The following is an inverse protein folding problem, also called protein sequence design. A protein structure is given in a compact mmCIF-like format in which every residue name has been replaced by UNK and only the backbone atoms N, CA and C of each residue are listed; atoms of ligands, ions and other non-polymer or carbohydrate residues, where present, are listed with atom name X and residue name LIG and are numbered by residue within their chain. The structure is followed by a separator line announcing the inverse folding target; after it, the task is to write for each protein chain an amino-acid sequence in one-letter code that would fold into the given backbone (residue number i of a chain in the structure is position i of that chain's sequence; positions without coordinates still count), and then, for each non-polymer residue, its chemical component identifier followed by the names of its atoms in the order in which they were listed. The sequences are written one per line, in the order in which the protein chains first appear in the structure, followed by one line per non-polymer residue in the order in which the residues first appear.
data_IF_423194266442
#
_entry.id   IF_423194266442
#
_cell.length_a   1.000
_cell.length_b   1.000
_cell.length_c   1.000
_cell.angle_alpha   90.00
_cell.angle_beta   90.00
_cell.angle_gamma   90.00
#
_symmetry.space_group_name_H-M   'P 1'
#
loop_
_entity.id
_entity.type
_entity.pdbx_description
1 polymer ?
#
# COMPACT_ATOMS: atom_id res chain seq x y z
N UNK A 1 67.85 12.03 -30.92
CA UNK A 1 66.17 11.69 -29.96
C UNK A 1 65.67 13.52 -28.93
N UNK A 2 64.53 13.44 -29.40
CA UNK A 2 64.06 15.04 -28.70
C UNK A 2 64.76 15.62 -27.26
N UNK A 3 65.16 16.54 -27.08
CA UNK A 3 65.46 17.41 -26.39
C UNK A 3 64.54 18.75 -25.22
N UNK A 4 63.40 18.29 -26.18
CA UNK A 4 62.44 19.59 -25.57
C UNK A 4 61.36 18.82 -25.24
N UNK A 5 61.28 18.70 -23.68
CA UNK A 5 60.47 18.06 -22.81
C UNK A 5 60.13 19.38 -22.32
N UNK A 6 59.13 20.29 -22.27
CA UNK A 6 58.44 21.25 -21.64
C UNK A 6 57.26 21.05 -20.39
N UNK A 7 57.79 21.40 -19.07
CA UNK A 7 57.17 21.16 -18.32
C UNK A 7 56.52 21.93 -17.91
N UNK A 8 54.88 21.63 -17.69
CA UNK A 8 53.44 22.84 -17.94
C UNK A 8 53.20 22.69 -16.55
N UNK A 9 53.33 23.53 -15.92
CA UNK A 9 53.09 23.85 -14.39
C UNK A 9 51.70 23.89 -14.67
N UNK A 10 50.56 22.92 -14.77
CA UNK A 10 49.43 23.32 -14.30
C UNK A 10 49.05 23.52 -13.00
N UNK A 11 48.48 24.52 -12.50
CA UNK A 11 47.86 25.18 -11.62
C UNK A 11 46.31 24.83 -11.70
N UNK A 12 45.97 23.60 -10.83
CA UNK A 12 44.83 23.40 -10.27
C UNK A 12 44.37 23.94 -9.50
N UNK A 13 42.95 25.02 -9.86
CA UNK A 13 42.00 25.81 -8.74
C UNK A 13 42.06 24.42 -7.45
N UNK A 14 41.31 25.27 -6.76
CA UNK A 14 40.71 24.35 -5.19
C UNK A 14 39.28 23.36 -5.83
N UNK A 15 39.38 22.52 -5.65
CA UNK A 15 38.03 21.81 -5.40
C UNK A 15 36.72 22.49 -5.37
N UNK A 16 35.64 23.05 -6.05
CA UNK A 16 34.73 23.61 -5.73
C UNK A 16 33.66 22.66 -6.23
N UNK A 17 33.60 21.65 -4.13
CA UNK A 17 32.68 21.03 -4.52
C UNK A 17 31.18 21.71 -4.03
N UNK A 18 30.40 21.78 -5.05
CA UNK A 18 29.31 22.30 -4.53
C UNK A 18 28.70 21.27 -3.88
N UNK A 19 27.84 21.39 -2.82
CA UNK A 19 27.38 21.27 -1.68
C UNK A 19 25.83 20.76 -2.34
N UNK A 20 25.41 19.61 -3.42
CA UNK A 20 24.14 19.56 -3.81
C UNK A 20 22.88 18.83 -2.92
N UNK A 21 21.98 20.05 -2.18
CA UNK A 21 20.93 19.20 -1.63
C UNK A 21 20.47 17.65 -2.33
N UNK A 22 20.29 17.16 -1.55
CA UNK A 22 19.89 15.66 -1.94
C UNK A 22 18.42 15.65 -2.21
N UNK A 23 17.50 16.41 -2.61
CA UNK A 23 16.54 16.64 -2.89
C UNK A 23 16.33 15.31 -3.40
N UNK A 24 15.10 14.44 -2.83
CA UNK A 24 14.63 12.86 -3.16
C UNK A 24 13.70 13.07 -4.65
N UNK A 25 14.69 12.61 -5.49
CA UNK A 25 13.67 12.73 -6.88
C UNK A 25 13.02 12.00 -7.37
N UNK A 26 12.15 11.09 -6.24
CA UNK A 26 10.33 11.41 -6.30
C UNK A 26 10.29 10.83 -4.87
N UNK A 27 9.00 10.66 -4.36
CA UNK A 27 8.15 10.45 -3.10
C UNK A 27 9.13 9.23 -2.80
N UNK A 28 9.95 8.93 -1.96
CA UNK A 28 10.33 7.97 -1.21
C UNK A 28 9.04 6.72 -0.81
N UNK A 29 8.41 5.67 -1.42
CA UNK A 29 7.49 4.99 -1.50
C UNK A 29 7.82 4.08 -0.17
N UNK A 30 8.82 4.26 0.70
CA UNK A 30 8.71 3.82 1.86
C UNK A 30 8.15 4.46 3.10
N UNK A 31 8.24 5.99 2.58
CA UNK A 31 7.32 6.85 3.32
C UNK A 31 5.32 6.74 3.01
N UNK A 32 4.96 6.33 1.68
CA UNK A 32 4.23 5.91 1.75
C UNK A 32 3.29 4.85 2.04
N UNK A 33 4.39 4.09 2.46
CA UNK A 33 4.09 2.62 2.98
C UNK A 33 3.37 2.36 3.87
N UNK A 34 4.04 3.82 4.72
CA UNK A 34 3.41 3.77 6.75
C UNK A 34 2.34 4.47 6.52
N UNK A 35 2.01 5.67 5.35
CA UNK A 35 1.08 6.46 5.72
C UNK A 35 -0.70 5.42 5.06
N UNK A 36 -0.05 4.46 3.85
CA UNK A 36 -1.40 4.09 3.51
C UNK A 36 -1.78 2.63 4.86
N UNK A 37 -0.77 2.52 5.35
CA UNK A 37 -0.86 0.88 6.65
C UNK A 37 -1.58 1.85 7.45
N UNK A 38 -1.48 2.59 8.24
CA UNK A 38 -1.99 3.48 8.54
C UNK A 38 -3.50 4.17 8.55
N UNK A 39 -3.52 4.66 7.29
CA UNK A 39 -5.05 4.89 6.78
C UNK A 39 -6.01 3.68 6.74
N UNK A 40 -5.17 2.08 5.98
CA UNK A 40 -6.18 0.85 6.42
C UNK A 40 -6.12 0.92 7.71
N UNK A 41 -5.33 0.59 8.99
CA UNK A 41 -5.42 -0.16 9.96
C UNK A 41 -6.63 1.18 10.60
N UNK A 42 -6.63 2.48 10.36
CA UNK A 42 -7.71 3.63 11.06
C UNK A 42 -9.33 2.93 10.38
N UNK A 43 -9.23 2.80 8.65
CA UNK A 43 -10.48 2.69 8.36
C UNK A 43 -11.03 0.98 8.92
N UNK A 44 -10.35 0.27 8.58
CA UNK A 44 -10.40 -0.86 9.11
C UNK A 44 -10.91 -1.08 10.62
N UNK A 45 -10.20 -0.22 11.62
CA UNK A 45 -10.65 -0.50 12.63
C UNK A 45 -11.96 0.06 12.44
N UNK A 46 -12.50 1.12 11.61
CA UNK A 46 -13.73 2.18 12.32
C UNK A 46 -14.95 0.77 11.80
N UNK A 47 -14.36 -0.05 10.68
CA UNK A 47 -15.45 -0.67 10.08
C UNK A 47 -15.66 -2.36 11.15
N UNK A 48 -14.67 -2.69 11.75
CA UNK A 48 -14.77 -3.74 12.98
C UNK A 48 -15.35 -3.18 14.01
N UNK A 49 -15.31 -2.07 14.40
CA UNK A 49 -16.13 -1.77 15.57
C UNK A 49 -17.56 -2.24 15.06
N UNK A 50 -18.06 -1.68 13.84
CA UNK A 50 -19.44 -1.50 13.46
C UNK A 50 -19.92 -2.96 12.94
N UNK A 51 -19.11 -3.85 13.10
CA UNK A 51 -19.47 -5.33 12.75
C UNK A 51 -19.23 -6.26 13.93
N UNK A 52 -20.22 -7.09 14.83
CA UNK A 52 -19.57 -7.96 15.68
C UNK A 52 -19.32 -9.38 15.42
N UNK A 53 -19.69 -9.64 13.92
CA UNK A 53 -19.70 -10.91 13.57
C UNK A 53 -18.21 -11.45 13.72
N UNK A 54 -17.75 -12.24 14.01
CA UNK A 54 -16.28 -12.62 13.94
C UNK A 54 -15.89 -13.40 12.16
N UNK A 55 -16.93 -13.94 11.81
CA UNK A 55 -16.54 -14.45 10.69
C UNK A 55 -16.37 -13.70 9.29
N UNK A 56 -17.18 -12.37 9.66
CA UNK A 56 -17.39 -11.28 9.00
C UNK A 56 -16.04 -10.14 8.90
N UNK A 57 -15.69 -10.21 10.07
CA UNK A 57 -14.46 -9.58 10.79
C UNK A 57 -13.11 -10.16 9.77
N UNK A 58 -12.77 -11.07 10.00
CA UNK A 58 -11.74 -12.08 9.15
C UNK A 58 -11.74 -11.72 7.59
N UNK A 59 -12.98 -11.99 7.00
CA UNK A 59 -13.25 -11.11 5.68
C UNK A 59 -13.22 -9.69 5.34
N UNK A 60 -13.35 -8.90 6.32
CA UNK A 60 -13.10 -7.32 6.60
C UNK A 60 -11.58 -7.51 6.52
N UNK A 61 -10.87 -8.00 7.32
CA UNK A 61 -9.30 -7.99 7.29
C UNK A 61 -8.75 -8.20 6.06
N UNK A 62 -9.22 -9.32 5.21
CA UNK A 62 -8.67 -9.46 3.75
C UNK A 62 -9.14 -9.01 2.93
N UNK A 63 -10.31 -8.03 2.78
CA UNK A 63 -11.09 -7.13 1.75
C UNK A 63 -9.97 -5.59 2.18
N UNK A 64 -9.51 -5.32 3.17
CA UNK A 64 -8.95 -4.23 3.01
C UNK A 64 -7.17 -4.77 3.02
N UNK A 65 -6.67 -5.48 3.11
CA UNK A 65 -5.90 -6.09 2.35
C UNK A 65 -5.37 -6.31 0.93
N UNK A 66 -6.49 -6.70 0.58
CA UNK A 66 -7.01 -6.80 -1.11
C UNK A 66 -6.84 -5.50 -1.58
N UNK A 67 -7.99 -4.42 -0.98
CA UNK A 67 -7.51 -3.22 -1.36
C UNK A 67 -6.50 -2.38 -1.93
N UNK A 68 -5.81 -2.63 -0.32
CA UNK A 68 -3.99 -1.93 -0.32
C UNK A 68 -3.59 -2.46 -1.50
N UNK A 69 -3.55 -4.08 -1.75
CA UNK A 69 -2.79 -4.21 -2.95
C UNK A 69 -3.03 -3.53 -4.23
N UNK A 70 -4.73 -3.57 -4.62
CA UNK A 70 -4.97 -2.68 -5.46
C UNK A 70 -4.26 -0.84 -6.08
N UNK A 71 -4.95 -0.70 -4.33
CA UNK A 71 -4.50 0.62 -4.54
C UNK A 71 -2.63 1.03 -4.60
N UNK A 72 -1.95 0.10 -4.08
CA UNK A 72 -0.39 0.25 -4.48
C UNK A 72 -0.16 -0.21 -6.29
N UNK A 73 -1.15 -0.40 -6.63
CA UNK A 73 -0.68 -0.47 -8.44
C UNK A 73 -1.36 0.76 -9.29
N UNK A 74 -1.55 1.91 -7.68
CA UNK A 74 -1.99 3.46 -8.59
C UNK A 74 -1.17 4.12 -8.70
N UNK A 75 -1.52 5.16 -9.32
CA UNK A 75 -0.81 6.20 -8.83
C UNK A 75 -0.54 7.44 -7.94
N UNK A 76 -1.78 7.09 -7.22
CA UNK A 76 -2.38 7.77 -5.74
C UNK A 76 -3.17 7.09 -5.40
N UNK A 77 -2.23 5.90 -4.37
CA UNK A 77 -2.53 4.79 -3.52
C UNK A 77 -3.73 5.31 -2.34
N UNK A 78 -3.57 6.15 -1.63
CA UNK A 78 -4.23 6.73 -0.41
C UNK A 78 -5.48 7.75 -0.93
N UNK A 79 -5.43 8.04 -1.96
CA UNK A 79 -6.70 8.73 -2.61
C UNK A 79 -7.89 7.44 -3.10
N UNK A 80 -7.10 6.48 -3.92
CA UNK A 80 -8.06 5.25 -3.93
C UNK A 80 -8.25 4.10 -3.09
N UNK A 81 -7.54 3.91 -2.19
CA UNK A 81 -7.63 2.97 -0.92
C UNK A 81 -9.23 3.29 -0.24
N UNK A 82 -9.40 4.50 0.17
CA UNK A 82 -10.70 4.20 0.71
C UNK A 82 -12.06 3.81 -0.10
N UNK A 83 -12.27 4.41 -1.53
CA UNK A 83 -12.88 3.36 -2.49
C UNK A 83 -12.69 1.89 -2.59
N UNK A 84 -11.58 1.60 -2.66
CA UNK A 84 -11.56 0.43 -2.63
C UNK A 84 -11.58 -0.84 -1.72
N UNK A 85 -11.54 -0.20 -0.55
CA UNK A 85 -11.93 -1.10 0.18
C UNK A 85 -13.73 -0.79 1.27
N UNK A 86 -14.17 0.07 1.07
CA UNK A 86 -15.63 0.54 0.75
C UNK A 86 -15.86 -0.89 0.03
N UNK A 87 -15.60 -0.85 -1.17
CA UNK A 87 -16.08 -1.82 -1.96
C UNK A 87 -16.01 -3.10 -2.12
N UNK A 88 -14.75 -3.52 -1.04
CA UNK A 88 -14.58 -5.14 -1.20
C UNK A 88 -15.09 -5.06 0.27
N UNK A 89 -15.40 -4.36 1.31
CA UNK A 89 -15.81 -4.37 2.18
C UNK A 89 -17.23 -4.96 2.35
N UNK A 90 -18.04 -4.14 1.28
CA UNK A 90 -19.36 -4.71 1.08
C UNK A 90 -19.55 -5.85 0.31
N UNK A 91 -18.81 -6.10 -0.76
CA UNK A 91 -18.31 -7.40 -1.06
C UNK A 91 -18.13 -8.72 -0.58
N UNK A 92 -17.77 -8.62 0.47
CA UNK A 92 -16.97 -9.41 1.84
C UNK A 92 -18.26 -9.86 2.27
N UNK A 93 -18.82 -8.77 2.72
CA UNK A 93 -20.39 -9.09 3.50
C UNK A 93 -21.18 -9.76 3.13
N UNK A 94 -21.47 -9.02 1.86
CA UNK A 94 -22.33 -9.91 0.81
C UNK A 94 -22.37 -11.07 0.63
N UNK A 95 -20.93 -11.86 0.86
CA UNK A 95 -20.38 -13.06 0.44
C UNK A 95 -20.75 -13.71 1.61
N UNK A 96 -20.50 -13.47 2.57
CA UNK A 96 -20.43 -14.20 4.21
C UNK A 96 -21.50 -14.07 4.25
N UNK A 97 -23.03 -13.26 4.18
CA UNK A 97 -24.41 -13.58 4.12
C UNK A 97 -24.82 -14.90 3.30
N UNK A 98 -24.12 -14.63 2.23
CA UNK A 98 -24.95 -15.77 1.04
C UNK A 98 -24.11 -17.18 1.70
N UNK A 99 -22.71 -17.36 2.00
CA UNK A 99 -22.42 -18.35 2.51
C UNK A 99 -23.24 -19.18 3.71
N UNK A 100 -23.49 -17.83 4.57
CA UNK A 100 -24.29 -18.51 5.66
C UNK A 100 -25.07 -19.00 5.37
N UNK A 101 -26.24 -18.36 4.71
CA UNK A 101 -27.29 -19.05 4.10
C UNK A 101 -27.67 -20.09 3.52
N UNK A 102 -26.43 -20.28 2.41
CA UNK A 102 -26.14 -21.33 2.13
C UNK A 102 -26.24 -22.72 2.84
N UNK A 103 -25.25 -22.11 4.03
CA UNK A 103 -24.85 -23.51 5.15
C UNK A 103 -25.95 -23.76 5.78
N UNK A 104 -26.58 -22.57 6.07
CA UNK A 104 -28.14 -23.46 6.64
C UNK A 104 -28.98 -23.98 5.78
N UNK A 105 -29.30 -23.78 4.77
CA UNK A 105 -30.03 -24.44 3.66
C UNK A 105 -29.44 -25.89 3.42
N UNK A 106 -28.37 -26.02 3.96
CA UNK A 106 -27.74 -27.48 3.21
C UNK A 106 -27.57 -28.08 4.40
N UNK A 107 -28.07 -27.50 5.49
CA UNK A 107 -27.84 -28.74 6.60
C UNK A 107 -29.59 -28.73 7.09
N UNK A 108 -30.45 -28.47 6.82
CA UNK A 108 -31.68 -28.46 6.43
C UNK A 108 -32.09 -29.80 5.62
N UNK A 109 -31.09 -29.66 4.18
CA UNK A 109 -31.16 -30.92 2.99
C UNK A 109 -30.93 -32.15 4.11
N UNK A 110 -29.32 -31.91 4.50
CA UNK A 110 -29.00 -32.96 4.92
C UNK A 110 -29.92 -33.24 6.36
N UNK A 111 -30.27 -32.84 7.23
CA UNK A 111 -31.21 -33.95 8.52
C UNK A 111 -32.77 -33.94 8.08
N UNK A 112 -33.14 -33.65 6.72
CA UNK A 112 -34.40 -33.82 6.01
C UNK A 112 -33.93 -35.75 5.40
#
# INVERSE_FOLDING_TARGET
MNKDRQKVAARFAPETRFKVPTVPTAPFRATEDTELELLKERLLRARLTAVTEPEVNARLRRAANDAAALAWATQFPLLVFPALFEEKALAAVRTARHQAWIRERSAELLAA
#
